data_IF_647439068545
#
_entry.id   IF_647439068545
#
_cell.length_a   1.000
_cell.length_b   1.000
_cell.length_c   1.000
_cell.angle_alpha   90.00
_cell.angle_beta   90.00
_cell.angle_gamma   90.00
#
_symmetry.space_group_name_H-M   'P 1'
#
loop_
_entity.id
_entity.type
_entity.pdbx_description
1 polymer ?
#
# COMPACT_ATOMS: atom_id res chain seq x y z
N UNK A 1 12.81 -5.11 -9.93
CA UNK A 1 12.95 -6.03 -8.51
C UNK A 1 11.60 -6.13 -7.91
N UNK A 2 11.82 -6.86 -6.82
CA UNK A 2 10.67 -7.33 -5.77
C UNK A 2 11.15 -6.40 -5.05
N UNK A 3 9.98 -5.56 -4.11
CA UNK A 3 10.25 -4.70 -3.03
C UNK A 3 8.44 -5.50 -2.10
N UNK A 4 8.87 -5.30 -0.88
CA UNK A 4 7.82 -5.11 -0.02
C UNK A 4 7.89 -4.26 0.57
N UNK A 5 6.61 -3.62 0.96
CA UNK A 5 6.19 -2.11 1.59
C UNK A 5 5.67 -3.09 3.14
N UNK A 6 6.29 -3.40 4.37
CA UNK A 6 5.37 -3.72 5.53
C UNK A 6 5.30 -2.62 6.32
N UNK A 7 3.76 -2.15 6.50
CA UNK A 7 3.26 -0.72 7.52
C UNK A 7 1.90 -1.35 8.02
N UNK A 8 2.06 -0.52 9.68
CA UNK A 8 0.97 -0.97 10.73
C UNK A 8 -0.42 0.34 9.97
N UNK A 9 -0.14 0.72 9.22
CA UNK A 9 -1.60 1.16 8.51
C UNK A 9 -1.36 1.59 6.54
N UNK A 10 -2.75 1.22 6.67
CA UNK A 10 -2.72 1.29 4.84
C UNK A 10 -4.16 1.34 4.62
N UNK A 11 -4.44 1.55 3.18
CA UNK A 11 -6.23 1.90 2.77
C UNK A 11 -6.79 1.21 3.82
N UNK A 12 -8.28 1.47 4.40
CA UNK A 12 -8.82 2.68 3.93
C UNK A 12 -8.00 4.05 5.16
N UNK A 13 -7.19 3.50 5.74
CA UNK A 13 -6.63 4.57 6.28
C UNK A 13 -6.76 5.68 5.65
N UNK A 14 -6.61 7.02 6.06
CA UNK A 14 -6.31 8.32 5.54
C UNK A 14 -5.80 9.06 6.32
N UNK A 15 -4.12 8.72 6.32
CA UNK A 15 -2.99 9.40 6.95
C UNK A 15 -1.76 10.27 6.17
N UNK A 16 -0.91 10.35 6.37
CA UNK A 16 0.24 10.51 6.19
C UNK A 16 1.38 9.37 5.23
N UNK A 17 1.26 8.43 6.57
CA UNK A 17 1.90 7.09 6.07
C UNK A 17 1.23 6.48 4.59
N UNK A 18 -0.21 6.45 4.66
CA UNK A 18 -0.82 6.59 3.06
C UNK A 18 -0.07 6.95 2.29
N UNK A 19 -0.16 8.14 2.23
CA UNK A 19 0.09 8.85 1.28
C UNK A 19 1.37 8.69 0.51
N UNK A 20 2.50 8.32 1.74
CA UNK A 20 4.00 8.36 1.43
C UNK A 20 4.09 7.11 0.85
N UNK A 21 3.20 5.75 1.22
CA UNK A 21 3.34 4.43 0.75
C UNK A 21 3.29 4.78 -1.03
N UNK A 22 1.97 4.93 -1.15
CA UNK A 22 1.04 4.98 -2.20
C UNK A 22 2.33 6.38 -3.18
N UNK A 23 3.17 7.41 -3.07
CA UNK A 23 3.66 7.42 -3.71
C UNK A 23 4.95 7.14 -3.92
N UNK A 24 5.76 6.63 -3.01
CA UNK A 24 6.96 5.87 -3.24
C UNK A 24 6.41 4.20 -3.82
N UNK A 25 5.24 3.65 -3.94
CA UNK A 25 4.80 2.77 -4.54
C UNK A 25 5.17 3.14 -6.42
N UNK A 26 3.96 4.17 -6.63
CA UNK A 26 3.89 4.76 -7.40
C UNK A 26 5.41 4.93 -8.52
N UNK A 27 5.93 5.80 -7.56
CA UNK A 27 7.55 5.84 -8.50
C UNK A 27 8.20 4.56 -8.77
N UNK A 28 8.41 3.88 -7.65
CA UNK A 28 8.37 2.53 -8.08
C UNK A 28 8.08 1.70 -9.22
N UNK A 29 6.82 1.46 -9.07
CA UNK A 29 6.53 0.51 -9.79
C UNK A 29 6.61 1.50 -11.38
N UNK A 30 6.78 2.64 -11.80
CA UNK A 30 7.03 3.86 -13.05
C UNK A 30 8.58 3.29 -13.18
N UNK A 31 9.28 2.87 -12.44
CA UNK A 31 10.80 2.41 -12.83
C UNK A 31 10.75 1.22 -13.18
N UNK A 32 9.87 0.27 -13.29
CA UNK A 32 9.52 -1.51 -13.71
C UNK A 32 9.94 -2.30 -11.78
N UNK A 33 9.77 -1.66 -10.86
CA UNK A 33 9.89 -2.66 -9.70
C UNK A 33 8.40 -3.04 -9.40
N UNK A 34 8.48 -4.55 -9.15
CA UNK A 34 7.19 -4.80 -8.72
C UNK A 34 7.03 -4.79 -7.18
N UNK A 35 5.95 -4.47 -6.51
CA UNK A 35 5.74 -3.58 -5.21
C UNK A 35 4.26 -4.25 -4.56
N UNK A 36 4.96 -5.25 -3.39
CA UNK A 36 3.45 -5.45 -2.45
C UNK A 36 3.41 -4.90 -1.06
N UNK A 37 2.24 -4.63 -0.84
CA UNK A 37 2.00 -4.04 0.46
C UNK A 37 1.34 -4.81 1.57
N UNK A 38 2.22 -5.19 2.42
CA UNK A 38 1.53 -5.89 3.76
C UNK A 38 1.44 -5.19 4.87
N UNK A 39 0.13 -5.09 5.39
CA UNK A 39 -0.34 -4.33 6.03
C UNK A 39 -1.91 -5.07 6.95
N UNK A 40 -1.92 -4.50 7.96
CA UNK A 40 -2.97 -5.32 8.41
C UNK A 40 -4.32 -5.45 8.13
N UNK A 41 -5.58 -6.11 8.11
CA UNK A 41 -6.52 -6.29 7.24
C UNK A 41 -7.61 -5.50 8.22
N UNK A 42 -8.29 -4.22 7.59
CA UNK A 42 -9.01 -3.70 7.70
C UNK A 42 -10.63 -4.12 8.29
N UNK A 43 -10.80 -5.12 7.99
CA UNK A 43 -11.88 -6.30 8.18
C UNK A 43 -12.57 -6.13 7.12
N UNK A 44 -13.67 -6.76 6.76
CA UNK A 44 -14.50 -7.32 5.64
C UNK A 44 -14.80 -6.41 5.80
N UNK A 45 -15.65 -4.87 6.08
CA UNK A 45 -16.61 -3.82 6.10
C UNK A 45 -16.07 -2.62 5.38
N UNK A 46 -15.09 -2.83 5.91
CA UNK A 46 -13.87 -1.85 5.48
C UNK A 46 -12.75 -1.94 4.57
N UNK A 47 -13.10 -3.03 3.92
CA UNK A 47 -11.83 -3.46 2.11
C UNK A 47 -12.28 -2.28 1.50
N UNK A 48 -11.24 -1.80 0.63
CA UNK A 48 -11.74 -0.97 -0.68
C UNK A 48 -11.12 -2.31 -1.68
N UNK A 49 -12.32 -2.37 -3.02
CA UNK A 49 -11.75 -2.90 -4.11
C UNK A 49 -10.88 -2.72 -5.13
N UNK A 50 -9.73 -3.12 -5.07
CA UNK A 50 -8.69 -2.95 -5.35
C UNK A 50 -7.95 -2.86 -4.86
N UNK A 51 -7.56 -2.90 -3.19
CA UNK A 51 -6.43 -2.51 -2.66
C UNK A 51 -6.44 -4.29 -1.63
N UNK A 52 -5.16 -4.99 -2.22
CA UNK A 52 -5.02 -6.16 -1.81
C UNK A 52 -3.83 -6.17 -0.96
#
# INVERSE_FOLDING_TARGET
MRIAFVTDSYHPTIDGVVTIVDSIRDSLVALGHEVVILAPDPGKEHRIVGVY
#
